data_IF_148885425090
#
_entry.id   IF_148885425090
#
_cell.length_a   1.000
_cell.length_b   1.000
_cell.length_c   1.000
_cell.angle_alpha   90.00
_cell.angle_beta   90.00
_cell.angle_gamma   90.00
#
_symmetry.space_group_name_H-M   'P 1'
#
loop_
_entity.id
_entity.type
_entity.pdbx_description
1 polymer ?
#
# COMPACT_ATOMS: atom_id res chain seq x y z
N UNK A 1 -1.61 -12.66 -13.03
CA UNK A 1 -2.89 -12.13 -13.12
C UNK A 1 -2.79 -10.60 -11.92
N UNK A 2 -2.71 -10.03 -10.62
CA UNK A 2 -2.78 -8.89 -9.91
C UNK A 2 -0.94 -8.82 -10.38
N UNK A 3 -0.29 -9.18 -9.68
CA UNK A 3 1.22 -8.50 -9.42
C UNK A 3 1.61 -8.22 -11.11
N UNK A 4 1.11 -9.03 -12.30
CA UNK A 4 1.77 -8.22 -14.00
C UNK A 4 0.58 -7.30 -14.05
N UNK A 5 -0.39 -7.22 -13.41
CA UNK A 5 -1.20 -5.63 -13.60
C UNK A 5 -0.92 -4.46 -12.86
N UNK A 6 -0.07 -4.86 -11.65
CA UNK A 6 0.59 -3.23 -10.95
C UNK A 6 1.73 -2.70 -11.38
N UNK A 7 2.81 -4.03 -11.83
CA UNK A 7 3.99 -4.04 -12.94
C UNK A 7 3.09 -3.03 -14.27
N UNK A 8 2.45 -3.71 -14.80
CA UNK A 8 1.97 -2.93 -15.79
C UNK A 8 1.53 -1.38 -15.71
N UNK A 9 0.77 -0.73 -14.97
CA UNK A 9 -0.07 0.48 -14.17
C UNK A 9 1.28 0.96 -14.13
N UNK A 10 2.08 0.48 -13.43
CA UNK A 10 3.48 1.41 -12.69
C UNK A 10 4.67 1.71 -13.90
N UNK A 11 4.56 0.62 -15.37
CA UNK A 11 5.45 1.22 -16.09
C UNK A 11 4.85 2.29 -17.36
N UNK A 12 3.21 1.77 -17.46
CA UNK A 12 2.39 2.86 -18.23
C UNK A 12 2.41 4.17 -17.36
N UNK A 13 2.37 4.30 -16.52
CA UNK A 13 2.61 5.54 -15.77
C UNK A 13 3.55 5.96 -15.96
N UNK A 14 5.02 5.28 -15.93
CA UNK A 14 5.73 5.89 -16.05
C UNK A 14 6.46 6.46 -17.23
N UNK A 15 5.76 5.68 -18.82
CA UNK A 15 6.34 5.72 -19.98
C UNK A 15 5.32 7.14 -20.18
N UNK A 16 4.02 7.08 -19.55
CA UNK A 16 2.99 8.17 -19.96
C UNK A 16 3.44 9.47 -19.57
N UNK A 17 4.06 9.38 -18.35
CA UNK A 17 4.99 10.83 -17.63
C UNK A 17 6.13 11.38 -18.35
N UNK A 18 6.95 10.41 -19.22
CA UNK A 18 7.75 10.54 -19.90
C UNK A 18 7.77 10.75 -21.54
N UNK A 19 6.49 10.54 -21.58
CA UNK A 19 5.99 10.92 -22.89
C UNK A 19 5.37 12.86 -22.49
N UNK A 20 4.59 12.69 -21.81
CA UNK A 20 3.60 14.36 -21.22
C UNK A 20 4.79 15.40 -21.15
N UNK A 21 5.95 14.99 -20.08
CA UNK A 21 7.09 15.96 -20.54
C UNK A 21 7.76 16.13 -21.27
N UNK A 22 7.98 15.23 -22.64
CA UNK A 22 8.44 15.88 -23.74
C UNK A 22 7.51 16.54 -24.47
N UNK A 23 6.65 16.71 -24.15
CA UNK A 23 5.55 17.00 -25.14
C UNK A 23 5.03 18.99 -24.40
N UNK A 24 6.04 19.13 -23.81
CA UNK A 24 6.14 20.55 -22.82
C UNK A 24 4.80 20.93 -21.51
N UNK A 25 4.05 19.46 -21.86
CA UNK A 25 2.81 19.55 -20.73
C UNK A 25 3.19 19.77 -19.54
N UNK A 26 3.11 20.37 -18.40
CA UNK A 26 3.19 20.84 -17.22
C UNK A 26 2.99 19.63 -16.43
N UNK A 27 3.42 18.27 -16.51
CA UNK A 27 3.11 17.29 -15.42
C UNK A 27 3.52 17.59 -13.57
N UNK A 28 2.27 17.45 -12.96
CA UNK A 28 2.14 17.76 -11.90
C UNK A 28 2.98 16.55 -11.19
N UNK A 29 4.40 16.65 -10.48
CA UNK A 29 5.26 15.70 -10.16
C UNK A 29 3.98 14.58 -8.91
N UNK A 30 4.09 13.16 -8.60
CA UNK A 30 3.67 12.67 -8.00
C UNK A 30 4.57 13.34 -6.53
N UNK A 31 3.56 13.67 -5.47
CA UNK A 31 4.02 13.81 -3.81
C UNK A 31 5.27 12.46 -3.29
N UNK A 32 5.98 13.04 -3.06
CA UNK A 32 7.12 12.18 -2.44
C UNK A 32 5.87 10.58 -1.67
N UNK A 33 6.98 9.84 -1.75
CA UNK A 33 6.20 8.60 -1.08
C UNK A 33 6.22 8.88 0.35
N UNK A 34 6.34 9.10 1.48
CA UNK A 34 6.00 9.59 2.11
C UNK A 34 4.60 10.29 2.93
N UNK A 35 4.16 11.09 1.43
CA UNK A 35 3.12 12.26 1.36
C UNK A 35 2.09 10.98 0.97
N UNK A 36 1.78 10.07 0.44
CA UNK A 36 1.37 8.65 -0.27
C UNK A 36 0.36 8.50 0.93
N UNK A 37 -1.18 8.67 0.52
CA UNK A 37 -2.35 8.61 1.51
C UNK A 37 -3.39 7.57 0.04
N UNK A 38 -3.48 6.21 0.47
CA UNK A 38 -4.52 5.72 -0.32
C UNK A 38 -5.84 5.61 0.33
N UNK A 39 -6.76 5.81 -0.61
CA UNK A 39 -8.06 5.81 0.04
C UNK A 39 -8.80 4.44 1.31
N UNK A 40 -9.46 5.36 1.92
CA UNK A 40 -10.52 4.34 2.89
C UNK A 40 -10.96 3.19 2.07
N UNK A 41 -11.43 3.06 1.38
CA UNK A 41 -11.86 1.88 0.15
C UNK A 41 -10.97 0.60 0.99
N UNK A 42 -10.03 0.43 0.92
CA UNK A 42 -9.26 -1.03 0.85
C UNK A 42 -8.89 -1.71 2.33
N UNK A 43 -9.44 -1.00 3.61
CA UNK A 43 -9.44 -1.73 5.00
C UNK A 43 -10.92 -2.37 5.00
N UNK A 44 -11.98 -1.64 4.62
CA UNK A 44 -13.87 -2.11 4.36
C UNK A 44 -12.58 -3.48 3.49
N UNK A 45 -12.29 -3.46 1.96
CA UNK A 45 -12.00 -3.65 1.16
C UNK A 45 -11.39 -5.84 1.69
N UNK A 46 -10.17 -4.94 2.66
CA UNK A 46 -9.89 -6.52 3.45
C UNK A 46 -10.66 -6.92 4.51
N UNK A 47 -11.61 -6.45 5.04
CA UNK A 47 -12.42 -6.98 6.15
C UNK A 47 -13.22 -7.33 5.56
N UNK A 48 -14.01 -7.31 4.57
CA UNK A 48 -15.39 -7.87 3.30
C UNK A 48 -14.13 -9.08 2.87
N UNK A 49 -13.48 -9.13 2.46
CA UNK A 49 -12.33 -9.87 1.52
C UNK A 49 -11.95 -11.38 2.82
N UNK A 50 -11.84 -10.68 4.32
CA UNK A 50 -11.50 -12.00 4.95
C UNK A 50 -13.14 -12.94 5.73
N UNK A 51 -14.39 -11.85 5.43
CA UNK A 51 -15.79 -12.47 5.24
C UNK A 51 -15.98 -13.46 4.15
N UNK A 52 -15.74 -12.64 3.27
CA UNK A 52 -15.49 -13.99 1.85
C UNK A 52 -15.11 -15.44 1.70
N UNK A 53 -13.91 -14.86 2.33
CA UNK A 53 -13.28 -16.30 2.28
C UNK A 53 -13.42 -17.07 3.25
N UNK A 54 -13.90 -16.60 4.20
CA UNK A 54 -14.78 -17.47 5.54
C UNK A 54 -15.83 -17.99 5.25
N UNK A 55 -16.71 -17.62 4.30
CA UNK A 55 -17.83 -18.34 3.84
C UNK A 55 -17.74 -19.00 2.52
N UNK A 56 -16.72 -18.94 1.77
CA UNK A 56 -16.47 -19.27 0.64
C UNK A 56 -15.79 -20.66 1.28
N UNK A 57 -15.33 -20.70 2.04
CA UNK A 57 -14.51 -21.80 2.51
C UNK A 57 -15.64 -22.42 3.26
N UNK A 58 -16.08 -21.99 3.98
CA UNK A 58 -17.39 -23.39 5.04
C UNK A 58 -18.20 -23.32 4.45
N UNK A 59 -18.99 -22.58 3.43
CA UNK A 59 -20.00 -23.58 2.00
C UNK A 59 -19.93 -23.89 1.04
N UNK A 60 -18.54 -23.93 0.63
CA UNK A 60 -17.97 -24.71 -0.57
C UNK A 60 -18.03 -23.67 -1.76
N UNK A 61 -18.84 -22.21 -1.60
CA UNK A 61 -18.98 -21.41 -2.88
C UNK A 61 -17.67 -20.98 -3.50
N UNK A 62 -17.13 -21.57 -4.07
CA UNK A 62 -15.57 -21.41 -4.62
C UNK A 62 -15.85 -20.16 -5.60
N UNK A 63 -16.50 -19.83 -5.98
CA UNK A 63 -16.65 -18.19 -6.42
C UNK A 63 -16.34 -17.07 -5.93
N UNK A 64 -16.61 -17.47 -4.26
CA UNK A 64 -16.84 -16.23 -3.29
C UNK A 64 -15.72 -16.23 -2.66
N UNK A 65 -14.93 -16.97 -2.63
CA UNK A 65 -13.44 -17.86 -2.63
C UNK A 65 -12.63 -17.08 -3.00
N UNK A 66 -12.82 -17.56 -4.20
CA UNK A 66 -11.71 -17.11 -5.29
C UNK A 66 -12.13 -15.33 -5.42
N UNK A 67 -13.01 -14.95 -5.67
CA UNK A 67 -13.29 -13.21 -5.60
C UNK A 67 -12.83 -12.47 -4.14
N UNK A 68 -13.32 -12.99 -2.53
CA UNK A 68 -12.64 -12.70 -1.76
C UNK A 68 -11.23 -12.92 -1.60
N UNK A 69 -10.89 -14.01 -2.04
CA UNK A 69 -9.36 -14.10 -2.33
C UNK A 69 -8.01 -12.73 -3.05
N UNK A 70 -8.84 -12.82 -4.24
CA UNK A 70 -7.88 -11.68 -4.86
C UNK A 70 -8.20 -10.44 -4.35
N UNK A 71 -9.72 -10.39 -3.51
CA UNK A 71 -9.84 -8.56 -2.72
C UNK A 71 -9.06 -8.63 -1.91
N UNK A 72 -8.28 -9.64 -1.09
CA UNK A 72 -7.55 -9.27 0.07
C UNK A 72 -6.38 -9.59 -0.01
N UNK A 73 -5.75 -9.59 -1.61
CA UNK A 73 -4.61 -9.60 -1.97
C UNK A 73 -4.13 -8.49 -2.40
N UNK A 74 -5.56 -7.68 -3.37
CA UNK A 74 -5.25 -6.35 -3.61
C UNK A 74 -5.38 -5.69 -1.94
N UNK A 75 -6.22 -5.33 -1.47
CA UNK A 75 -6.36 -4.59 -0.04
C UNK A 75 -4.56 -4.78 0.84
N UNK A 76 -4.23 -5.98 0.97
CA UNK A 76 -2.80 -6.05 1.69
C UNK A 76 -1.85 -5.50 1.02
N UNK A 77 -1.90 -5.55 -0.20
CA UNK A 77 -0.70 -4.75 -1.52
C UNK A 77 -1.00 -3.04 -1.33
N UNK A 78 -2.09 -3.06 -0.93
CA UNK A 78 -2.49 -1.53 -1.27
C UNK A 78 -2.38 -1.16 0.57
N UNK A 79 -2.53 -1.44 1.62
CA UNK A 79 -1.86 -1.74 3.15
C UNK A 79 -0.72 -1.80 2.99
N UNK A 80 0.67 -2.68 2.32
CA UNK A 80 1.87 -2.50 2.51
C UNK A 80 1.92 -1.37 1.81
N UNK A 81 2.02 -0.50 0.80
CA UNK A 81 2.50 0.12 0.38
C UNK A 81 2.16 1.64 1.43
N UNK A 82 0.71 1.33 1.95
CA UNK A 82 0.38 2.78 2.67
C UNK A 82 1.43 2.42 4.49
N UNK A 83 1.70 1.41 4.84
CA UNK A 83 2.74 0.97 5.86
C UNK A 83 3.74 1.36 5.47
N UNK A 84 4.16 0.91 4.10
CA UNK A 84 5.65 1.63 3.80
C UNK A 84 6.01 3.09 3.67
N UNK A 85 4.78 3.62 3.41
CA UNK A 85 4.93 4.96 2.91
C UNK A 85 4.92 5.59 4.54
N UNK A 86 4.05 5.33 5.35
CA UNK A 86 3.87 5.94 6.86
C UNK A 86 5.37 5.60 7.27
N UNK A 87 6.00 4.12 7.16
CA UNK A 87 7.18 3.93 7.85
C UNK A 87 8.27 5.14 7.48
N UNK A 88 8.36 4.89 5.90
CA UNK A 88 9.16 5.97 5.59
C UNK A 88 8.93 7.47 5.99
N UNK A 89 7.70 7.77 5.96
CA UNK A 89 7.42 9.05 7.02
C UNK A 89 8.29 9.23 8.29
N UNK A 90 8.23 8.58 9.05
CA UNK A 90 8.63 8.26 10.45
C UNK A 90 10.02 8.04 10.44
N UNK A 91 10.55 7.16 9.76
CA UNK A 91 11.97 7.56 9.24
C UNK A 91 13.01 8.75 9.11
N UNK A 92 11.94 9.50 8.22
CA UNK A 92 12.50 10.44 7.67
C UNK A 92 12.77 11.57 9.00
N UNK A 93 11.09 11.69 9.61
CA UNK A 93 11.21 12.44 10.83
C UNK A 93 12.52 12.28 11.82
N UNK A 94 12.07 11.22 12.04
CA UNK A 94 13.34 10.93 12.98
C UNK A 94 15.05 10.99 12.70
N UNK A 95 14.84 11.16 11.47
CA UNK A 95 16.56 11.20 10.72
C UNK A 95 17.24 10.02 10.63
N UNK A 96 16.75 9.26 10.75
CA UNK A 96 17.11 7.52 10.82
C UNK A 96 17.79 7.52 9.28
N UNK A 97 19.11 7.14 9.31
CA UNK A 97 20.57 7.02 8.14
C UNK A 97 19.96 6.29 6.86
N UNK A 98 20.29 6.95 5.85
CA UNK A 98 20.02 5.69 4.84
C UNK A 98 20.23 4.30 4.83
N UNK A 99 21.08 4.21 5.58
CA UNK A 99 21.60 2.76 5.55
C UNK A 99 20.91 1.98 6.27
N UNK A 100 20.20 2.11 7.69
CA UNK A 100 19.66 1.57 8.39
C UNK A 100 18.33 1.48 7.95
N UNK A 101 17.64 2.60 7.38
CA UNK A 101 16.38 2.63 6.63
C UNK A 101 16.70 1.50 5.75
N UNK A 102 17.51 1.02 4.59
CA UNK A 102 17.72 -0.14 3.71
C UNK A 102 17.61 -1.25 4.71
N UNK A 103 18.47 -1.57 5.70
CA UNK A 103 18.29 -2.65 6.62
C UNK A 103 16.89 -2.98 7.32
N UNK A 104 15.84 -1.74 7.37
CA UNK A 104 14.90 -2.36 7.87
C UNK A 104 13.89 -2.96 6.81
N UNK A 105 14.59 -1.85 5.76
CA UNK A 105 13.28 -2.39 4.46
C UNK A 105 13.52 -3.90 3.96
N UNK A 106 14.83 -4.49 3.90
CA UNK A 106 14.90 -5.69 4.00
C UNK A 106 14.41 -6.31 4.96
N UNK A 107 15.05 -6.47 6.27
CA UNK A 107 14.20 -6.57 7.31
C UNK A 107 12.92 -6.96 6.98
N UNK A 108 11.85 -6.40 6.64
CA UNK A 108 10.57 -6.22 6.44
C UNK A 108 10.27 -7.15 5.53
N UNK A 109 11.00 -7.00 3.87
CA UNK A 109 10.55 -8.14 3.19
C UNK A 109 10.79 -9.73 3.21
N UNK A 110 11.80 -9.34 4.03
CA UNK A 110 12.23 -10.55 4.47
C UNK A 110 11.25 -12.11 5.53
N UNK A 111 10.94 -10.80 5.96
CA UNK A 111 10.08 -11.53 7.57
C UNK A 111 8.58 -10.99 7.32
N UNK A 112 7.71 -12.51 6.72
CA UNK A 112 6.68 -12.76 6.58
C UNK A 112 5.50 -11.94 7.49
N UNK A 113 5.82 -11.90 8.98
CA UNK A 113 4.95 -11.49 9.41
C UNK A 113 5.30 -10.16 9.90
N UNK A 114 6.58 -9.56 9.47
CA UNK A 114 6.62 -8.04 9.92
C UNK A 114 5.82 -7.38 8.33
N UNK A 115 5.95 -8.78 7.44
CA UNK A 115 5.40 -7.51 5.88
C UNK A 115 3.87 -7.47 6.55
N UNK A 116 3.47 -8.59 7.15
CA UNK A 116 1.99 -8.27 7.40
C UNK A 116 1.54 -7.39 8.83
N UNK A 117 2.61 -7.45 9.41
CA UNK A 117 2.21 -6.01 10.44
C UNK A 117 2.43 -4.62 9.78
N UNK A 118 3.28 -4.75 8.93
CA UNK A 118 3.29 -3.27 8.18
C UNK A 118 2.21 -2.71 7.27
N UNK A 119 1.38 -4.16 6.50
CA UNK A 119 0.32 -3.84 5.88
C UNK A 119 -0.53 -3.81 6.80
N UNK A 120 -0.72 -3.83 7.68
CA UNK A 120 -1.96 -4.13 8.31
C UNK A 120 -2.12 -2.45 9.07
N UNK A 121 -1.19 -2.16 9.73
CA UNK A 121 -0.94 -0.36 10.17
C UNK A 121 -1.07 0.17 9.17
N UNK A 122 -0.84 -0.33 8.06
CA UNK A 122 -0.90 1.05 6.73
C UNK A 122 -2.78 0.64 6.41
N UNK A 123 -3.20 -0.26 6.27
CA UNK A 123 -4.71 -0.27 6.61
C UNK A 123 -5.45 0.43 7.54
N UNK A 124 -4.60 0.52 8.73
CA UNK A 124 -5.58 1.32 9.97
C UNK A 124 -4.96 2.58 9.74
N UNK A 125 -3.80 3.14 8.67
CA UNK A 125 -3.44 4.87 8.85
C UNK A 125 -4.66 5.52 7.96
N UNK A 126 -4.95 4.56 6.63
CA UNK A 126 -5.72 5.14 5.84
C UNK A 126 -7.31 5.57 6.41
N UNK A 127 -7.58 5.15 7.75
CA UNK A 127 -8.83 5.08 8.57
C UNK A 127 -8.54 6.26 9.26
N UNK A 128 -7.46 6.41 9.96
CA UNK A 128 -7.43 7.34 11.12
C UNK A 128 -6.57 8.53 10.97
N UNK A 129 -5.44 8.71 9.34
CA UNK A 129 -4.67 9.79 9.38
C UNK A 129 -3.83 9.89 10.22
N UNK A 130 -2.98 8.97 10.85
CA UNK A 130 -2.26 9.51 11.58
C UNK A 130 -1.09 10.48 11.17
N UNK A 131 -0.72 10.90 10.28
CA UNK A 131 0.39 11.56 9.82
C UNK A 131 -0.69 12.99 9.66
N UNK A 132 -1.57 13.00 9.47
CA UNK A 132 -2.60 14.35 9.89
C UNK A 132 -2.44 15.28 11.40
N UNK A 133 -2.55 14.14 12.24
CA UNK A 133 -2.47 14.44 13.36
C UNK A 133 -1.11 14.55 13.79
N UNK A 134 -0.38 14.08 13.75
CA UNK A 134 1.21 13.98 13.92
C UNK A 134 1.13 15.81 13.30
N UNK A 135 0.94 15.83 12.43
CA UNK A 135 1.59 17.40 12.09
C UNK A 135 0.63 18.53 12.76
N UNK A 136 -0.89 18.52 13.00
CA UNK A 136 -1.45 19.17 13.82
C UNK A 136 -1.19 19.49 14.90
N UNK A 137 -0.55 18.77 15.82
CA UNK A 137 0.48 18.88 17.15
C UNK A 137 1.81 19.82 17.44
N UNK A 138 2.00 20.36 16.14
CA UNK A 138 2.84 21.21 16.14
C UNK A 138 2.48 22.67 15.66
#
# INVERSE_FOLDING_TARGET
>A
FVGSALIEVGVCYAVMRKVLRRMGVAVTALPPFAQWHLPVVFPYLFAFSLIGIYWGSTREIVLLYQVALNGYVIAFLAGLVQGVALLHFLLLRFRVSPFVRALIYVFILVNGVMTQIISWTGLFDMVYDYRRRIRERQ
#
